data_IF_303409732902
#
_entry.id   IF_303409732902
#
_cell.length_a   1.000
_cell.length_b   1.000
_cell.length_c   1.000
_cell.angle_alpha   90.00
_cell.angle_beta   90.00
_cell.angle_gamma   90.00
#
_symmetry.space_group_name_H-M   'P 1'
#
loop_
_entity.id
_entity.type
_entity.pdbx_description
1 polymer ?
#
# COMPACT_ATOMS: atom_id res chain seq x y z
N UNK A 1 76.55 -32.81 2.92
CA UNK A 1 75.71 -33.42 2.31
C UNK A 1 74.39 -34.19 2.76
N UNK A 2 73.29 -33.30 2.40
CA UNK A 2 72.10 -33.83 2.39
C UNK A 2 70.69 -32.32 2.24
N UNK A 3 70.89 -32.20 1.78
CA UNK A 3 69.51 -30.55 1.35
C UNK A 3 68.02 -31.20 2.15
N UNK A 4 67.30 -30.37 2.94
CA UNK A 4 66.06 -30.85 3.52
C UNK A 4 65.34 -29.03 3.19
N UNK A 5 64.69 -28.89 1.57
CA UNK A 5 63.89 -27.94 0.94
C UNK A 5 62.76 -27.85 1.59
N UNK A 6 62.42 -27.29 2.96
CA UNK A 6 61.13 -26.98 3.58
C UNK A 6 60.49 -25.89 3.06
N UNK A 7 59.40 -25.99 1.56
CA UNK A 7 58.79 -24.86 1.18
C UNK A 7 57.33 -24.44 1.92
N UNK A 8 57.59 -23.19 1.91
CA UNK A 8 56.99 -22.56 2.79
C UNK A 8 55.80 -22.11 1.88
N UNK A 9 54.13 -22.73 2.43
CA UNK A 9 53.36 -22.30 1.29
C UNK A 9 52.43 -21.40 2.13
N UNK A 10 52.05 -20.30 1.38
CA UNK A 10 51.10 -19.26 1.20
C UNK A 10 50.13 -19.03 1.80
N UNK A 11 49.66 -19.09 3.03
CA UNK A 11 48.02 -19.00 3.08
C UNK A 11 47.56 -17.97 2.21
N UNK A 12 46.61 -18.51 1.94
CA UNK A 12 45.28 -17.79 0.62
C UNK A 12 44.59 -16.90 1.27
N UNK A 13 44.62 -15.41 1.21
CA UNK A 13 43.45 -14.53 2.19
C UNK A 13 42.38 -14.18 1.38
N UNK A 14 41.67 -15.34 1.53
CA UNK A 14 40.31 -15.06 1.67
C UNK A 14 39.23 -16.33 2.05
N UNK A 15 38.04 -15.61 2.44
CA UNK A 15 37.19 -15.02 2.71
C UNK A 15 36.32 -14.87 3.91
N UNK A 16 36.59 -13.42 4.41
CA UNK A 16 36.36 -12.52 5.52
C UNK A 16 34.54 -12.56 4.84
N UNK A 17 33.69 -13.18 5.24
CA UNK A 17 32.06 -13.28 5.10
C UNK A 17 32.09 -12.40 6.05
N UNK A 18 31.67 -10.88 5.75
CA UNK A 18 31.15 -9.77 6.01
C UNK A 18 29.54 -10.11 6.32
N UNK A 19 29.61 -10.47 7.39
CA UNK A 19 28.01 -10.38 7.78
C UNK A 19 27.62 -8.30 7.70
N UNK A 20 26.67 -8.48 6.88
CA UNK A 20 26.57 -7.01 6.49
C UNK A 20 25.76 -6.99 7.94
N UNK A 21 26.18 -6.14 8.50
CA UNK A 21 25.77 -5.02 10.12
C UNK A 21 25.08 -4.38 9.51
N UNK A 22 23.36 -4.59 9.33
CA UNK A 22 22.29 -3.72 9.03
C UNK A 22 22.55 -2.37 9.72
N UNK A 23 23.23 -1.68 8.92
CA UNK A 23 23.67 0.02 9.61
C UNK A 23 22.29 0.37 9.68
N UNK A 24 22.13 0.92 11.68
CA UNK A 24 21.34 1.86 11.60
C UNK A 24 20.80 3.33 10.97
N UNK A 25 20.82 2.90 9.46
CA UNK A 25 20.69 3.96 8.64
C UNK A 25 19.77 3.39 7.32
N UNK A 26 19.07 2.08 7.66
CA UNK A 26 18.14 1.53 6.83
C UNK A 26 16.18 2.20 7.00
N UNK A 27 16.30 2.45 8.19
CA UNK A 27 15.46 3.53 9.03
C UNK A 27 14.70 4.61 7.92
N UNK A 28 16.01 5.46 7.03
CA UNK A 28 15.74 6.72 6.51
C UNK A 28 15.60 6.51 5.01
N UNK A 29 15.58 5.46 4.60
CA UNK A 29 15.83 4.87 3.15
C UNK A 29 14.14 5.06 2.28
N UNK A 30 14.31 5.98 1.41
CA UNK A 30 12.68 5.88 0.99
C UNK A 30 12.92 5.90 -0.78
N UNK A 31 12.05 4.73 -1.44
CA UNK A 31 12.08 5.18 -2.65
C UNK A 31 11.02 6.28 -3.39
N UNK A 32 11.38 7.02 -3.89
CA UNK A 32 10.44 7.78 -4.55
C UNK A 32 9.74 7.25 -5.96
N UNK A 33 8.44 7.31 -6.35
CA UNK A 33 8.63 7.12 -7.64
C UNK A 33 6.80 7.89 -7.95
N UNK A 34 7.51 8.67 -9.08
CA UNK A 34 6.23 9.69 -9.49
C UNK A 34 5.42 9.18 -10.57
N UNK A 35 4.22 9.85 -11.11
CA UNK A 35 3.81 10.58 -12.11
C UNK A 35 4.43 9.78 -13.48
N UNK A 36 5.57 9.55 -13.75
CA UNK A 36 6.36 9.55 -14.85
C UNK A 36 6.84 8.25 -14.84
N UNK A 37 6.83 7.46 -13.28
CA UNK A 37 7.27 6.65 -13.12
C UNK A 37 8.49 6.54 -12.66
N UNK A 38 9.34 7.62 -12.91
CA UNK A 38 10.59 7.72 -12.41
C UNK A 38 11.32 7.50 -11.06
N UNK A 39 12.13 6.51 -10.72
CA UNK A 39 12.08 6.03 -9.52
C UNK A 39 13.53 7.18 -8.95
N UNK A 40 13.35 7.92 -7.47
CA UNK A 40 14.79 7.91 -6.67
C UNK A 40 14.71 7.75 -5.38
N UNK A 41 15.91 7.30 -4.94
CA UNK A 41 16.27 6.54 -3.68
C UNK A 41 16.69 7.82 -2.81
N UNK A 42 15.46 8.42 -1.90
CA UNK A 42 15.80 9.10 -0.80
C UNK A 42 16.26 8.96 0.18
N UNK A 43 17.60 9.12 0.98
CA UNK A 43 17.90 9.44 2.04
C UNK A 43 16.99 10.14 3.06
N UNK A 44 16.46 10.31 3.76
CA UNK A 44 15.64 11.53 4.79
C UNK A 44 14.72 10.98 5.59
N UNK A 45 14.98 11.77 6.58
CA UNK A 45 14.39 11.77 8.00
C UNK A 45 13.19 11.80 8.06
N UNK A 46 12.57 11.69 8.87
CA UNK A 46 10.94 10.86 9.29
C UNK A 46 10.44 12.49 9.29
N UNK A 47 11.61 13.41 10.03
CA UNK A 47 10.27 15.02 9.81
C UNK A 47 10.50 16.22 8.61
N UNK A 48 11.65 15.55 6.94
CA UNK A 48 11.68 15.66 6.35
C UNK A 48 10.47 15.13 5.17
N UNK A 49 10.06 13.95 5.79
CA UNK A 49 8.72 13.37 4.76
C UNK A 49 7.63 13.73 5.58
N UNK A 50 7.29 14.52 7.16
CA UNK A 50 5.85 14.59 7.16
C UNK A 50 6.12 15.90 7.19
N UNK A 51 7.25 16.55 6.81
CA UNK A 51 6.79 18.30 5.77
C UNK A 51 6.36 17.63 4.20
N UNK A 52 6.94 16.84 3.69
CA UNK A 52 6.62 16.90 2.20
C UNK A 52 5.27 16.51 1.84
N UNK A 53 4.62 15.53 2.86
CA UNK A 53 3.61 15.22 2.64
C UNK A 53 2.58 15.20 3.43
N UNK A 54 2.84 16.16 4.23
CA UNK A 54 1.62 16.73 5.43
C UNK A 54 1.15 16.03 6.02
N UNK A 55 1.55 14.88 6.71
CA UNK A 55 0.77 14.19 7.36
C UNK A 55 1.66 14.09 9.17
N UNK A 56 0.85 14.04 9.95
CA UNK A 56 1.19 13.50 11.31
C UNK A 56 1.93 12.78 12.17
N UNK A 57 2.98 12.93 12.68
CA UNK A 57 3.39 12.01 13.30
C UNK A 57 3.09 10.52 14.20
N UNK A 58 1.88 10.82 14.12
CA UNK A 58 1.32 9.65 14.97
C UNK A 58 1.09 8.54 13.44
N UNK A 59 0.73 9.27 12.19
CA UNK A 59 0.41 7.91 11.17
C UNK A 59 1.83 7.68 10.39
N UNK A 60 2.85 8.59 10.48
CA UNK A 60 4.08 7.92 10.16
C UNK A 60 4.98 7.36 11.16
N UNK A 61 4.32 7.22 12.61
CA UNK A 61 4.70 6.62 13.41
C UNK A 61 4.46 4.75 12.72
N UNK A 62 3.26 4.52 12.02
CA UNK A 62 2.44 3.70 11.51
C UNK A 62 3.77 2.69 10.45
N UNK A 63 4.19 3.17 9.74
CA UNK A 63 5.91 3.01 8.81
C UNK A 63 6.75 2.54 9.66
N UNK A 64 7.20 3.29 10.88
CA UNK A 64 8.15 2.86 11.97
C UNK A 64 8.70 1.13 11.53
N UNK A 65 10.08 1.08 11.18
CA UNK A 65 9.98 -0.28 11.44
C UNK A 65 10.81 -1.30 12.18
N UNK A 66 10.77 -0.35 13.32
CA UNK A 66 11.37 -0.82 15.02
C UNK A 66 10.10 -1.20 15.47
N UNK A 67 8.83 -0.46 15.06
CA UNK A 67 7.24 -0.56 15.71
C UNK A 67 6.16 -2.05 15.11
N UNK A 68 5.77 -2.49 15.28
CA UNK A 68 4.80 -3.41 14.68
C UNK A 68 3.55 -2.95 14.67
N UNK A 69 2.83 -2.19 14.01
CA UNK A 69 1.67 -1.99 13.77
C UNK A 69 1.06 -3.18 12.69
N UNK A 70 -0.53 -3.24 13.42
CA UNK A 70 -1.26 -3.73 12.64
C UNK A 70 -1.47 -3.45 10.82
N UNK A 71 -2.25 -3.81 10.17
CA UNK A 71 -2.00 -3.61 8.82
C UNK A 71 -3.09 -2.61 8.78
N UNK A 72 -2.79 -1.70 7.98
CA UNK A 72 -3.90 -0.50 8.03
C UNK A 72 -3.91 0.98 6.40
N UNK A 73 -5.18 1.32 6.08
CA UNK A 73 -5.03 1.84 5.01
C UNK A 73 -5.70 3.36 5.91
N UNK A 74 -4.91 3.96 5.43
CA UNK A 74 -5.28 5.46 6.30
C UNK A 74 -5.37 6.74 5.06
N UNK A 75 -7.02 7.70 4.82
CA UNK A 75 -7.08 8.57 4.52
C UNK A 75 -6.47 9.58 5.14
N UNK A 76 -5.99 10.79 4.37
CA UNK A 76 -5.77 12.06 5.16
C UNK A 76 -5.88 12.47 4.25
N UNK A 77 -5.95 14.18 4.47
CA UNK A 77 -5.91 15.52 3.60
C UNK A 77 -5.05 15.33 1.97
N UNK A 78 -4.15 14.81 2.31
CA UNK A 78 -3.04 14.78 0.96
C UNK A 78 -2.64 13.73 0.78
N UNK A 79 -2.47 12.52 1.44
CA UNK A 79 -1.65 11.62 1.83
C UNK A 79 -2.53 10.22 2.11
N UNK A 80 -2.27 9.09 1.04
CA UNK A 80 -2.76 7.29 2.10
C UNK A 80 -1.83 6.99 2.40
N UNK A 81 -1.72 6.46 3.81
CA UNK A 81 -0.52 5.85 4.38
C UNK A 81 -0.93 4.44 4.72
N UNK A 82 0.12 3.75 4.22
CA UNK A 82 -0.18 2.21 4.12
C UNK A 82 1.00 1.02 4.29
N UNK A 83 0.29 0.75 5.86
CA UNK A 83 0.87 -0.22 6.19
C UNK A 83 0.42 -1.81 5.67
N UNK A 84 0.89 -2.19 4.69
CA UNK A 84 0.61 -4.02 4.40
C UNK A 84 1.38 -4.40 4.88
N UNK A 85 2.14 -4.86 5.77
CA UNK A 85 2.93 -5.90 6.46
C UNK A 85 4.49 -5.24 6.10
N UNK A 86 4.89 -6.16 4.93
CA UNK A 86 6.09 -5.86 4.19
C UNK A 86 6.05 -4.29 3.34
N UNK A 87 4.97 -3.75 3.02
CA UNK A 87 4.44 -2.13 2.32
C UNK A 87 4.38 -1.78 2.85
N UNK A 88 5.23 -0.63 3.47
CA UNK A 88 5.11 0.55 4.07
C UNK A 88 5.49 1.64 3.19
N UNK A 89 4.09 2.80 2.78
CA UNK A 89 3.87 3.64 1.37
C UNK A 89 3.04 4.58 2.34
N UNK A 90 4.19 5.61 1.87
CA UNK A 90 2.73 6.80 1.57
C UNK A 90 2.19 7.13 -0.13
N UNK A 91 1.05 7.33 -0.14
CA UNK A 91 0.66 7.35 -1.58
C UNK A 91 0.57 8.99 -1.62
N UNK A 92 0.61 10.38 -2.86
CA UNK A 92 0.02 11.24 -2.64
C UNK A 92 -1.08 11.39 -4.14
N UNK A 93 -1.10 11.75 -4.58
CA UNK A 93 -2.05 12.21 -6.24
C UNK A 93 -1.03 12.38 -6.97
N UNK A 94 0.48 12.56 -6.82
CA UNK A 94 1.09 12.74 -7.68
C UNK A 94 2.64 11.41 -7.54
N UNK A 95 2.89 11.25 -6.41
CA UNK A 95 4.14 10.70 -6.05
C UNK A 95 4.11 9.53 -4.87
N UNK A 96 4.63 8.04 -5.14
CA UNK A 96 4.62 7.42 -3.95
C UNK A 96 6.05 7.31 -3.08
N UNK A 97 5.89 6.98 -1.94
CA UNK A 97 6.70 6.96 -1.27
C UNK A 97 6.91 5.56 -0.28
N UNK A 98 7.97 4.39 -0.85
CA UNK A 98 8.02 3.67 -0.49
C UNK A 98 9.54 3.04 0.87
N UNK A 99 9.10 2.41 2.32
CA UNK A 99 10.18 2.29 2.51
C UNK A 99 11.11 1.33 2.51
N UNK A 100 12.52 0.90 2.90
CA UNK A 100 13.06 0.04 2.39
C UNK A 100 13.40 -0.56 1.17
N UNK A 101 13.57 0.14 0.22
CA UNK A 101 13.48 -0.06 -1.21
C UNK A 101 14.86 -1.02 -1.62
N UNK A 102 15.64 -1.58 -0.73
CA UNK A 102 16.19 -2.65 -0.68
C UNK A 102 15.99 -4.23 -0.41
N UNK A 103 14.72 -4.15 0.43
CA UNK A 103 14.23 -5.11 0.99
C UNK A 103 13.67 -5.78 -0.46
N UNK A 104 14.04 -7.29 0.01
CA UNK A 104 13.62 -8.16 -1.76
C UNK A 104 12.30 -8.43 -2.16
N UNK A 105 11.40 -8.19 -1.06
CA UNK A 105 10.32 -8.22 -1.05
C UNK A 105 9.28 -6.87 -1.40
N UNK A 106 9.84 -5.86 -1.13
CA UNK A 106 9.88 -4.23 -1.97
C UNK A 106 10.32 -3.94 -3.11
N UNK A 107 11.21 -4.34 -3.32
CA UNK A 107 12.01 -4.40 -4.72
C UNK A 107 11.25 -4.79 -6.04
N UNK A 108 10.55 -5.59 -6.16
CA UNK A 108 9.10 -5.84 -7.19
C UNK A 108 7.94 -4.75 -7.41
N UNK A 109 7.53 -4.45 -6.35
CA UNK A 109 6.58 -3.54 -5.94
C UNK A 109 7.19 -2.09 -6.63
N UNK A 110 8.22 -1.77 -6.30
CA UNK A 110 8.89 -0.47 -6.81
C UNK A 110 8.80 -0.44 -8.65
N UNK A 111 9.18 -1.85 -8.76
CA UNK A 111 9.66 -2.06 -10.12
C UNK A 111 8.46 -2.26 -10.79
N UNK A 112 7.17 -2.66 -10.31
CA UNK A 112 5.83 -2.63 -10.73
C UNK A 112 5.02 -1.06 -10.78
N UNK A 113 4.96 -0.82 -9.69
CA UNK A 113 4.68 0.77 -9.84
C UNK A 113 5.59 2.32 -11.08
N UNK A 114 7.03 1.80 -11.16
CA UNK A 114 7.61 2.51 -12.01
C UNK A 114 7.00 2.01 -13.48
N UNK A 115 6.44 0.90 -13.69
CA UNK A 115 5.99 0.01 -14.86
C UNK A 115 4.31 0.65 -15.16
N UNK A 116 3.87 0.58 -14.05
CA UNK A 116 2.31 1.19 -14.64
C UNK A 116 2.06 2.64 -13.97
N UNK A 117 2.94 2.69 -13.48
CA UNK A 117 2.61 4.32 -13.12
C UNK A 117 2.21 5.77 -14.10
N UNK A 118 3.11 5.27 -15.14
CA UNK A 118 3.51 6.60 -16.40
C UNK A 118 2.07 6.52 -17.12
N UNK A 119 1.32 7.14 -17.63
CA UNK A 119 0.10 7.71 -18.54
C UNK A 119 0.67 7.36 -19.77
N UNK A 120 0.00 5.98 -20.54
CA UNK A 120 0.17 5.77 -21.70
C UNK A 120 0.41 6.59 -23.09
N UNK A 121 -0.20 7.61 -22.50
CA UNK A 121 -0.65 8.36 -23.58
C UNK A 121 -0.58 10.27 -23.87
N UNK A 122 0.55 10.09 -23.34
CA UNK A 122 0.77 11.59 -23.16
C UNK A 122 1.86 11.26 -24.50
N UNK A 123 2.48 10.71 -25.24
CA UNK A 123 3.58 10.43 -25.86
C UNK A 123 3.22 10.24 -27.86
N UNK A 124 1.92 10.34 -27.63
CA UNK A 124 0.97 10.19 -28.80
C UNK A 124 0.34 11.44 -30.02
N UNK A 125 1.09 12.25 -29.83
CA UNK A 125 0.69 13.55 -30.57
C UNK A 125 1.66 14.35 -30.40
N UNK A 126 2.46 14.02 -31.54
CA UNK A 126 3.39 15.13 -32.59
C UNK A 126 4.15 14.40 -33.42
N UNK A 127 3.42 13.51 -34.40
CA UNK A 127 4.08 13.80 -35.80
C UNK A 127 3.03 14.26 -36.84
N UNK A 128 2.85 15.01 -36.97
CA UNK A 128 1.68 15.68 -38.21
C UNK A 128 2.88 15.08 -39.37
N UNK A 129 2.35 14.32 -40.16
CA UNK A 129 2.59 14.71 -41.41
C UNK A 129 1.57 14.00 -42.38
N UNK A 130 0.84 15.15 -42.74
CA UNK A 130 -0.49 15.04 -43.60
C UNK A 130 -0.24 14.40 -45.02
N UNK A 131 -0.66 13.65 -45.43
CA UNK A 131 -1.51 13.40 -46.49
C UNK A 131 -2.79 12.18 -46.65
N UNK A 132 -3.70 12.90 -47.23
CA UNK A 132 -5.43 12.05 -47.38
C UNK A 132 -5.11 11.51 -48.26
N UNK A 133 -5.94 10.21 -48.03
CA UNK A 133 -6.51 9.54 -49.38
C UNK A 133 -7.00 7.88 -48.81
N UNK A 134 -7.98 8.35 -48.60
CA UNK A 134 -9.28 6.44 -49.00
C UNK A 134 -10.10 5.98 -47.93
N UNK A 135 -10.95 6.38 -47.75
CA UNK A 135 -12.11 5.64 -47.00
C UNK A 135 -12.26 4.14 -46.55
N UNK A 136 -12.56 3.99 -45.15
CA UNK A 136 -12.91 3.02 -44.66
C UNK A 136 -13.70 3.32 -43.12
N UNK A 137 -14.46 3.03 -42.60
CA UNK A 137 -15.40 3.25 -41.79
C UNK A 137 -14.55 2.54 -40.83
N UNK A 138 -14.48 2.59 -39.87
CA UNK A 138 -13.33 2.64 -38.45
C UNK A 138 -14.88 3.10 -37.27
N UNK A 139 -16.05 2.62 -37.07
CA UNK A 139 -16.88 2.30 -35.79
C UNK A 139 -15.45 1.47 -35.35
N UNK A 140 -14.56 1.92 -34.49
CA UNK A 140 -14.19 1.29 -33.50
C UNK A 140 -13.97 2.45 -31.79
N UNK A 141 -15.36 2.46 -31.79
CA UNK A 141 -15.22 3.07 -30.27
C UNK A 141 -14.07 1.86 -29.28
N UNK A 142 -13.20 2.70 -28.84
CA UNK A 142 -11.92 1.79 -28.36
C UNK A 142 -11.76 2.35 -26.98
N UNK A 143 -12.31 2.66 -26.11
CA UNK A 143 -12.28 3.27 -24.74
C UNK A 143 -11.85 4.53 -24.59
N UNK A 144 -12.34 5.60 -23.80
CA UNK A 144 -11.85 6.26 -22.81
C UNK A 144 -11.58 5.20 -22.22
N UNK A 145 -10.10 4.69 -22.16
CA UNK A 145 -9.75 3.72 -20.80
C UNK A 145 -9.72 4.88 -19.81
N UNK A 146 -11.34 4.83 -18.87
CA UNK A 146 -11.27 5.76 -17.96
C UNK A 146 -10.37 5.37 -16.49
N UNK A 147 -8.98 6.22 -17.22
CA UNK A 147 -7.81 6.31 -16.75
C UNK A 147 -7.88 6.48 -14.89
N UNK A 148 -8.33 5.38 -13.89
CA UNK A 148 -8.36 5.65 -12.76
C UNK A 148 -7.17 6.33 -11.87
N UNK A 149 -7.55 7.40 -10.91
CA UNK A 149 -6.46 8.38 -10.63
C UNK A 149 -5.16 7.69 -10.09
N UNK A 150 -4.22 8.49 -10.10
CA UNK A 150 -2.70 8.03 -9.30
C UNK A 150 -2.39 7.21 -8.11
N UNK A 151 -3.34 8.08 -7.34
CA UNK A 151 -3.59 7.44 -5.78
C UNK A 151 -3.59 5.71 -6.67
N UNK A 152 -4.81 5.38 -7.09
CA UNK A 152 -5.62 4.37 -7.20
C UNK A 152 -4.76 3.49 -8.02
N UNK A 153 -4.28 3.73 -8.79
CA UNK A 153 -3.31 2.85 -9.43
C UNK A 153 -1.95 2.49 -8.83
N UNK A 154 -1.31 3.54 -7.86
CA UNK A 154 -0.25 3.31 -6.86
C UNK A 154 -1.09 2.59 -5.94
N UNK A 155 -2.09 2.30 -5.02
CA UNK A 155 -2.68 1.69 -4.21
C UNK A 155 -3.66 0.01 -4.80
N UNK A 156 -3.46 -0.14 -5.97
CA UNK A 156 -3.63 -1.57 -6.86
C UNK A 156 -2.69 -1.87 -6.47
N UNK A 157 -1.36 -1.22 -7.47
CA UNK A 157 -0.31 -1.99 -6.94
C UNK A 157 0.45 -2.52 -5.26
N UNK A 158 -0.26 -1.99 -4.35
CA UNK A 158 0.56 -2.22 -3.31
C UNK A 158 -0.40 -3.27 -3.18
N UNK A 159 -1.96 -3.35 -3.25
CA UNK A 159 -2.73 -4.32 -3.03
C UNK A 159 -2.48 -5.70 -3.39
N UNK A 160 -2.46 -5.54 -4.66
CA UNK A 160 -1.73 -6.98 -5.35
C UNK A 160 -0.15 -7.91 -5.32
N UNK A 161 0.49 -6.90 -4.58
CA UNK A 161 1.39 -7.47 -4.37
C UNK A 161 1.40 -7.81 -2.80
N UNK A 162 1.19 -7.39 -1.89
CA UNK A 162 0.56 -8.42 -0.67
C UNK A 162 -0.29 -9.52 -0.70
N UNK A 163 -1.38 -10.05 -1.74
CA UNK A 163 -2.20 -10.56 -1.75
C UNK A 163 -1.85 -11.32 -2.70
N UNK A 164 -0.77 -11.14 -3.90
CA UNK A 164 0.22 -12.06 -4.23
C UNK A 164 0.84 -13.18 -3.52
N UNK A 165 1.32 -12.30 -2.94
CA UNK A 165 2.45 -12.62 -1.90
C UNK A 165 1.91 -13.41 -0.72
N UNK A 166 0.75 -13.13 -0.15
CA UNK A 166 0.45 -14.02 0.93
C UNK A 166 -0.15 -15.50 0.33
N UNK A 167 -0.82 -15.40 -1.23
CA UNK A 167 -1.45 -16.33 -1.87
C UNK A 167 -0.20 -17.26 -2.19
N UNK A 168 0.80 -16.81 -2.40
CA UNK A 168 2.00 -17.64 -2.92
C UNK A 168 3.03 -18.50 -1.43
N UNK A 169 2.67 -17.76 -0.27
CA UNK A 169 3.33 -18.17 0.61
C UNK A 169 2.20 -19.39 0.94
N UNK A 170 0.59 -19.06 0.87
CA UNK A 170 -0.14 -19.98 0.85
C UNK A 170 0.19 -21.73 0.37
N UNK A 171 0.04 -21.29 -1.06
CA UNK A 171 0.65 -22.31 -2.15
C UNK A 171 2.08 -23.02 -1.42
N UNK A 172 3.01 -22.37 -1.01
CA UNK A 172 4.52 -23.00 -0.41
C UNK A 172 3.99 -24.01 0.68
N UNK A 173 3.04 -24.03 1.44
CA UNK A 173 2.80 -24.39 2.86
C UNK A 173 2.02 -25.45 2.04
N UNK A 174 0.67 -24.69 1.64
CA UNK A 174 0.14 -26.28 1.28
C UNK A 174 0.59 -27.57 0.36
N UNK A 175 1.80 -26.64 -0.53
CA UNK A 175 2.42 -28.21 -1.44
C UNK A 175 3.38 -28.79 -0.30
N UNK A 176 3.56 -28.00 0.39
CA UNK A 176 4.85 -28.91 1.59
C UNK A 176 4.10 -29.79 2.94
N UNK A 177 3.07 -29.14 3.52
CA UNK A 177 1.81 -29.95 4.03
C UNK A 177 1.44 -31.35 3.75
N UNK A 178 0.94 -31.60 2.29
CA UNK A 178 0.69 -33.17 1.94
C UNK A 178 1.54 -34.01 1.97
N UNK A 179 3.00 -33.66 1.87
CA UNK A 179 4.57 -34.62 1.89
C UNK A 179 4.33 -35.13 3.53
N UNK A 180 4.30 -33.81 4.18
CA UNK A 180 5.34 -34.49 5.80
C UNK A 180 3.33 -35.14 6.48
N UNK A 181 2.48 -34.60 6.08
CA UNK A 181 1.07 -35.25 6.69
C UNK A 181 1.50 -37.35 6.25
N UNK A 182 1.71 -37.12 4.61
CA UNK A 182 2.02 -39.01 4.47
C UNK A 182 3.53 -39.23 4.64
N UNK A 183 4.45 -38.84 5.24
CA UNK A 183 5.43 -39.86 6.08
C UNK A 183 5.28 -39.75 7.17
N UNK A 184 4.30 -38.72 7.80
CA UNK A 184 4.09 -38.94 9.28
C UNK A 184 2.65 -39.94 9.71
N UNK A 185 2.15 -40.32 8.62
CA UNK A 185 1.03 -41.09 8.62
C UNK A 185 1.70 -42.92 7.87
N UNK A 186 2.92 -42.47 7.49
CA UNK A 186 3.98 -44.10 6.72
C UNK A 186 4.40 -44.42 8.48
N UNK A 187 5.15 -43.08 9.05
CA UNK A 187 5.90 -43.88 10.37
C UNK A 187 6.23 -42.46 11.30
N UNK A 188 4.87 -42.61 12.08
CA UNK A 188 5.22 -41.93 13.53
C UNK A 188 7.00 -41.78 14.12
N UNK A 189 7.08 -40.65 13.83
CA UNK A 189 8.63 -40.26 14.71
C UNK A 189 9.00 -39.02 15.11
N UNK A 190 10.03 -38.48 15.95
CA UNK A 190 9.98 -37.36 16.59
C UNK A 190 10.18 -36.28 15.94
N UNK A 191 11.16 -36.96 14.45
CA UNK A 191 10.88 -35.65 13.17
C UNK A 191 10.34 -35.70 12.45
N UNK A 192 9.25 -36.29 11.87
CA UNK A 192 8.05 -35.98 11.09
C UNK A 192 6.96 -35.49 12.22
N UNK A 193 6.83 -35.63 13.38
CA UNK A 193 6.24 -34.96 14.22
C UNK A 193 6.67 -33.03 14.08
N UNK A 194 7.99 -33.44 14.49
CA UNK A 194 8.18 -31.49 14.24
C UNK A 194 8.23 -30.88 13.27
N UNK A 195 8.46 -31.92 11.82
CA UNK A 195 8.51 -31.10 10.49
C UNK A 195 6.84 -30.54 10.28
N UNK A 196 5.70 -31.69 10.74
CA UNK A 196 4.04 -31.29 10.52
C UNK A 196 4.23 -30.05 12.06
N UNK A 197 4.35 -30.04 13.19
CA UNK A 197 4.54 -28.67 14.34
C UNK A 197 4.68 -27.45 13.33
N UNK A 198 5.71 -27.62 12.86
CA UNK A 198 6.49 -26.61 11.96
C UNK A 198 5.54 -25.43 11.15
N UNK A 199 5.11 -26.34 9.94
CA UNK A 199 3.80 -26.36 9.08
C UNK A 199 3.07 -25.50 9.77
N UNK A 200 2.12 -26.55 10.84
CA UNK A 200 1.09 -26.01 11.66
C UNK A 200 1.82 -24.50 11.99
N UNK A 201 2.89 -24.20 12.82
CA UNK A 201 2.59 -22.83 13.66
C UNK A 201 3.03 -22.01 12.40
N UNK A 202 3.73 -22.15 11.57
CA UNK A 202 4.17 -21.55 10.00
C UNK A 202 2.52 -21.16 9.62
N UNK A 203 1.51 -21.66 9.11
CA UNK A 203 0.19 -21.96 8.83
C UNK A 203 -0.53 -20.81 9.70
N UNK A 204 -0.40 -21.03 10.84
CA UNK A 204 -1.17 -20.06 11.77
C UNK A 204 -0.60 -18.38 11.52
N UNK A 205 0.56 -18.82 12.04
CA UNK A 205 1.08 -17.11 11.60
C UNK A 205 0.55 -16.60 10.59
N UNK A 206 0.63 -17.57 9.35
CA UNK A 206 0.45 -16.94 8.24
C UNK A 206 -1.54 -17.03 7.59
N UNK A 207 -2.47 -17.65 8.93
CA UNK A 207 -3.28 -17.38 8.64
C UNK A 207 -4.00 -15.90 9.31
N UNK A 208 -2.77 -15.55 10.74
CA UNK A 208 -3.06 -14.54 11.48
C UNK A 208 -2.72 -13.23 10.82
N UNK A 209 -2.31 -13.14 9.76
CA UNK A 209 -1.33 -12.39 8.75
C UNK A 209 -2.60 -12.11 7.54
N UNK A 210 -2.82 -12.91 7.29
CA UNK A 210 -4.17 -12.86 5.79
C UNK A 210 -5.61 -12.19 6.33
N UNK A 211 -5.82 -12.68 7.46
CA UNK A 211 -7.25 -11.95 8.33
C UNK A 211 -6.71 -11.11 8.65
N UNK A 212 -5.68 -10.08 9.43
CA UNK A 212 -5.20 -8.57 9.42
C UNK A 212 -5.39 -7.85 7.85
N UNK A 213 -5.02 -8.45 6.86
CA UNK A 213 -5.37 -7.70 5.48
C UNK A 213 -6.99 -7.77 5.18
N UNK A 214 -7.21 -8.87 5.37
CA UNK A 214 -8.98 -9.00 4.95
C UNK A 214 -10.08 -8.06 5.85
N UNK A 215 -9.58 -8.14 7.50
CA UNK A 215 -9.92 -7.42 8.67
C UNK A 215 -9.88 -6.05 7.78
N UNK A 216 -8.70 -5.07 7.74
CA UNK A 216 -8.47 -4.01 7.46
C UNK A 216 -9.57 -3.82 6.22
N UNK A 217 -9.38 -4.51 4.95
CA UNK A 217 -10.39 -4.46 3.58
C UNK A 217 -12.03 -4.77 3.84
N UNK A 218 -12.33 -5.40 5.22
CA UNK A 218 -13.34 -5.15 5.24
C UNK A 218 -14.23 -3.92 6.32
N UNK A 219 -13.32 -3.34 7.16
CA UNK A 219 -13.15 -2.22 7.38
C UNK A 219 -13.29 -1.05 6.81
N UNK A 220 -12.47 -0.96 5.70
CA UNK A 220 -12.71 -0.08 4.76
C UNK A 220 -14.09 0.18 3.73
N UNK A 221 -13.92 -1.39 3.86
CA UNK A 221 -15.40 -1.25 2.75
C UNK A 221 -16.85 -1.30 3.65
N UNK A 222 -16.73 -0.89 4.74
CA UNK A 222 -17.60 -0.77 5.17
C UNK A 222 -18.06 0.70 5.93
N UNK A 223 -17.41 1.59 5.66
CA UNK A 223 -17.65 3.29 5.70
C UNK A 223 -16.70 4.10 4.82
N UNK A 224 -17.80 4.20 4.06
CA UNK A 224 -17.78 5.18 3.22
C UNK A 224 -17.01 6.48 2.70
N UNK A 225 -17.35 7.37 4.21
CA UNK A 225 -16.54 7.92 4.47
C UNK A 225 -14.27 8.32 4.49
N UNK A 226 -14.42 7.20 5.03
CA UNK A 226 -12.92 6.41 5.05
C UNK A 226 -12.45 6.27 3.41
N UNK A 227 -13.44 6.11 3.09
CA UNK A 227 -13.36 5.41 1.04
C UNK A 227 -13.28 7.08 0.60
N UNK A 228 -14.34 7.36 0.93
CA UNK A 228 -13.83 8.90 0.13
C UNK A 228 -12.57 9.82 0.56
N UNK A 229 -12.10 9.71 1.67
CA UNK A 229 -10.85 10.04 2.23
C UNK A 229 -9.21 9.76 1.44
N UNK A 230 -9.47 8.14 0.55
CA UNK A 230 -8.37 8.21 -0.06
C UNK A 230 -8.66 8.92 -1.52
N UNK A 231 -9.83 9.73 -1.90
CA UNK A 231 -9.60 10.48 -3.20
C UNK A 231 -8.86 11.26 -3.12
N UNK A 232 -7.44 11.52 -3.12
CA UNK A 232 -6.68 12.57 -3.52
C UNK A 232 -6.62 13.72 -3.96
N UNK A 233 -7.04 13.13 -5.44
CA UNK A 233 -7.35 13.90 -6.45
C UNK A 233 -8.11 14.87 -6.61
N UNK A 234 -9.35 14.40 -6.33
CA UNK A 234 -10.86 15.04 -6.40
C UNK A 234 -10.25 16.38 -4.91
N UNK A 235 -10.24 15.88 -3.84
CA UNK A 235 -9.31 16.81 -2.90
C UNK A 235 -8.64 18.35 -3.27
N UNK A 236 -7.56 17.83 -4.31
CA UNK A 236 -6.79 19.05 -4.58
C UNK A 236 -7.68 19.68 -5.96
N UNK A 237 -8.95 19.27 -6.06
CA UNK A 237 -9.47 20.14 -7.16
C UNK A 237 -10.16 20.99 -6.22
N UNK A 238 -11.01 20.39 -5.45
CA UNK A 238 -11.90 20.80 -4.43
C UNK A 238 -11.15 22.08 -3.90
N UNK A 239 -9.92 22.16 -3.13
CA UNK A 239 -8.82 23.15 -2.53
C UNK A 239 -9.12 23.66 -3.54
N UNK A 240 -8.66 23.81 -4.70
CA UNK A 240 -8.23 24.55 -5.82
C UNK A 240 -9.60 25.46 -6.20
N UNK A 241 -10.13 25.17 -6.05
CA UNK A 241 -11.73 25.82 -6.29
C UNK A 241 -12.63 26.87 -5.80
N UNK A 242 -12.59 26.86 -4.06
CA UNK A 242 -12.41 27.82 -3.07
C UNK A 242 -11.70 29.20 -3.66
N UNK A 243 -12.51 30.10 -4.04
CA UNK A 243 -12.06 31.31 -3.74
C UNK A 243 -12.02 31.98 -2.56
N UNK A 244 -10.96 32.27 -1.72
CA UNK A 244 -10.69 32.55 -0.85
C UNK A 244 -12.11 33.99 0.08
N UNK A 245 -13.23 33.03 0.37
CA UNK A 245 -14.58 33.45 1.14
C UNK A 245 -13.72 34.10 2.37
N UNK A 246 -12.84 35.80 2.03
CA UNK A 246 -12.42 36.59 3.38
C UNK A 246 -13.72 36.83 4.25
N UNK A 247 -14.06 36.11 5.51
CA UNK A 247 -14.95 36.24 6.17
C UNK A 247 -13.83 37.09 7.16
N UNK A 248 -14.07 38.11 7.25
CA UNK A 248 -12.94 38.78 8.24
C UNK A 248 -13.22 38.58 10.01
N UNK A 249 -12.09 38.61 10.65
CA UNK A 249 -11.65 37.94 12.39
C UNK A 249 -13.05 38.08 13.20
N UNK A 250 -13.81 36.84 13.52
CA UNK A 250 -14.33 36.89 14.44
C UNK A 250 -13.69 37.29 15.93
N UNK A 251 -14.02 38.15 16.24
CA UNK A 251 -13.70 39.32 17.47
C UNK A 251 -14.39 38.23 19.04
N UNK A 252 -13.79 37.49 19.13
CA UNK A 252 -13.62 36.73 20.81
C UNK A 252 -13.67 37.83 21.91
N UNK A 253 -15.22 38.63 22.33
CA UNK A 253 -14.98 39.10 23.87
C UNK A 253 -16.28 37.88 24.22
N UNK A 254 -15.36 37.78 25.47
CA UNK A 254 -16.43 37.06 26.71
C UNK A 254 -17.37 38.11 27.53
N UNK A 255 -18.51 38.01 27.45
CA UNK A 255 -19.13 38.69 28.65
C UNK A 255 -20.93 37.70 28.84
N UNK A 256 -20.91 37.06 30.25
CA UNK A 256 -22.09 36.54 30.89
C UNK A 256 -23.10 37.95 31.54
N UNK A 257 -23.86 37.13 31.83
CA UNK A 257 -25.16 36.95 32.02
C UNK A 257 -26.34 37.66 32.15
N UNK A 258 -27.38 37.54 31.65
CA UNK A 258 -28.74 37.96 32.41
C UNK A 258 -30.18 37.83 31.39
N UNK A 259 -30.76 36.91 32.58
CA UNK A 259 -32.16 37.02 32.80
C UNK A 259 -32.95 37.06 31.83
N UNK A 260 -33.77 35.49 31.93
CA UNK A 260 -35.47 36.23 31.56
C UNK A 260 -35.77 36.02 30.41
N UNK A 261 -36.22 35.13 29.44
CA UNK A 261 -37.89 34.66 29.41
C UNK A 261 -38.04 33.68 27.90
N UNK A 262 -39.47 32.59 28.16
CA UNK A 262 -39.88 31.90 26.85
C UNK A 262 -40.04 32.97 25.78
N UNK A 263 -40.07 32.25 25.14
CA UNK A 263 -40.71 32.10 23.74
C UNK A 263 -40.92 31.81 22.43
N UNK A 264 -41.53 30.82 22.31
CA UNK A 264 -41.44 30.36 20.12
C UNK A 264 -40.29 29.65 19.56
N UNK A 265 -41.27 28.46 19.33
CA UNK A 265 -41.08 27.78 17.86
C UNK A 265 -40.77 28.68 16.79
N UNK A 266 -39.63 28.57 16.22
CA UNK A 266 -39.48 29.10 15.01
C UNK A 266 -38.85 27.74 13.99
N UNK A 267 -38.92 26.75 13.01
CA UNK A 267 -38.00 26.25 12.01
C UNK A 267 -37.34 27.01 11.61
N UNK A 268 -36.34 26.06 11.62
CA UNK A 268 -35.22 26.97 11.08
C UNK A 268 -35.56 25.67 9.93
N UNK A 269 -35.89 25.70 8.87
CA UNK A 269 -35.57 25.21 7.68
C UNK A 269 -34.25 24.40 7.31
N UNK A 270 -34.05 23.63 7.52
CA UNK A 270 -32.77 23.16 7.12
C UNK A 270 -32.59 23.74 5.63
N UNK A 271 -31.94 24.78 4.96
CA UNK A 271 -31.04 24.80 3.73
C UNK A 271 -30.57 23.17 3.58
N UNK A 272 -31.14 22.69 2.65
CA UNK A 272 -30.77 21.37 2.27
C UNK A 272 -30.16 22.35 1.17
N UNK A 273 -28.79 22.78 1.84
CA UNK A 273 -27.38 22.45 0.44
C UNK A 273 -27.67 21.09 -0.29
N UNK A 274 -28.12 21.63 -1.68
CA UNK A 274 -27.98 20.27 -2.59
C UNK A 274 -26.66 19.54 -2.45
N UNK A 275 -26.19 18.56 -1.44
CA UNK A 275 -24.87 17.45 -1.74
C UNK A 275 -25.67 16.53 -2.97
N UNK A 276 -25.75 17.55 -4.14
CA UNK A 276 -26.03 16.34 -4.94
C UNK A 276 -24.43 15.48 -4.79
N UNK A 277 -24.25 14.63 -4.47
CA UNK A 277 -23.75 13.38 -5.02
C UNK A 277 -21.93 13.61 -5.26
N UNK A 278 -21.72 13.98 -3.30
CA UNK A 278 -20.54 14.18 -3.34
C UNK A 278 -19.24 13.28 -3.07
N UNK A 279 -19.84 11.99 -2.57
CA UNK A 279 -19.15 10.85 -2.46
C UNK A 279 -19.28 9.57 -2.97
N UNK A 280 -19.34 9.88 -4.74
CA UNK A 280 -19.28 8.54 -5.25
C UNK A 280 -18.02 7.88 -5.40
N UNK A 281 -18.06 6.51 -4.98
CA UNK A 281 -16.93 6.46 -4.46
C UNK A 281 -17.32 4.60 -4.98
N UNK A 282 -17.94 4.21 -5.85
CA UNK A 282 -18.07 3.12 -6.62
C UNK A 282 -16.97 2.76 -7.32
N UNK A 283 -16.07 3.24 -7.96
CA UNK A 283 -14.76 2.99 -8.57
C UNK A 283 -13.94 2.13 -7.21
N UNK A 284 -13.85 2.93 -5.76
CA UNK A 284 -12.83 2.17 -5.59
C UNK A 284 -13.40 1.27 -4.70
N UNK A 285 -14.76 1.21 -4.03
CA UNK A 285 -15.70 0.38 -3.75
C UNK A 285 -15.35 -1.13 -4.37
N UNK A 286 -15.52 -1.26 -6.12
CA UNK A 286 -15.29 -2.26 -6.77
C UNK A 286 -13.56 -2.68 -7.14
N UNK A 287 -12.53 -2.03 -7.10
CA UNK A 287 -11.48 -1.99 -6.97
C UNK A 287 -10.96 -2.53 -5.75
N UNK A 288 -11.54 -2.09 -4.39
CA UNK A 288 -11.54 -2.79 -2.88
C UNK A 288 -12.13 -4.45 -2.81
N UNK A 289 -13.14 -4.61 -3.48
CA UNK A 289 -13.86 -5.63 -3.39
C UNK A 289 -13.40 -7.07 -4.03
N UNK A 290 -12.41 -6.41 -5.13
CA UNK A 290 -12.01 -7.30 -5.94
C UNK A 290 -10.59 -8.31 -4.99
N UNK A 291 -9.94 -7.25 -4.42
CA UNK A 291 -8.76 -7.48 -3.79
C UNK A 291 -9.27 -8.34 -2.06
N UNK A 292 -10.40 -7.96 -1.85
CA UNK A 292 -11.28 -8.72 -0.49
C UNK A 292 -11.67 -9.65 -0.58
N UNK A 293 -12.70 -10.56 -1.91
CA UNK A 293 -12.80 -11.41 -2.65
C UNK A 293 -10.92 -12.48 -2.64
N UNK A 294 -10.31 -12.07 -2.88
CA UNK A 294 -9.05 -12.71 -3.61
C UNK A 294 -8.37 -12.78 -2.00
N UNK A 295 -8.11 -12.07 -0.58
CA UNK A 295 -7.75 -12.23 0.41
C UNK A 295 -8.33 -12.94 1.26
N UNK A 296 -9.97 -13.06 0.85
CA UNK A 296 -10.79 -14.09 1.68
C UNK A 296 -10.43 -15.51 1.49
N UNK A 297 -10.69 -15.49 -0.04
CA UNK A 297 -10.45 -16.79 -0.76
C UNK A 297 -8.72 -17.72 -0.35
N UNK A 298 -8.22 -16.89 -0.13
CA UNK A 298 -6.65 -16.89 0.38
C UNK A 298 -7.06 -17.41 2.08
N UNK A 299 -7.69 -16.84 2.66
CA UNK A 299 -8.27 -16.96 4.19
C UNK A 299 -8.70 -18.48 3.95
N UNK A 300 -9.48 -18.63 3.58
CA UNK A 300 -10.61 -20.39 3.20
C UNK A 300 -9.43 -21.24 3.05
N UNK A 301 -8.91 -21.11 1.88
CA UNK A 301 -8.14 -21.99 1.44
C UNK A 301 -6.82 -22.26 2.71
N UNK A 302 -6.55 -21.32 3.54
CA UNK A 302 -5.70 -21.86 4.90
C UNK A 302 -6.37 -22.33 5.85
N UNK A 303 -7.67 -22.04 5.86
CA UNK A 303 -8.51 -22.72 6.90
C UNK A 303 -8.53 -23.99 6.53
N UNK A 304 -9.13 -24.65 5.21
CA UNK A 304 -8.92 -25.49 5.02
C UNK A 304 -8.00 -26.62 5.25
N UNK A 305 -6.63 -26.42 4.92
CA UNK A 305 -5.37 -26.65 5.19
C UNK A 305 -4.98 -26.83 6.04
N UNK A 306 -5.27 -25.73 7.22
CA UNK A 306 -5.08 -26.34 8.91
C UNK A 306 -6.11 -26.68 9.50
N UNK A 307 -7.41 -27.57 9.12
CA UNK A 307 -7.83 -28.30 9.42
C UNK A 307 -7.53 -29.98 9.07
N UNK A 308 -6.39 -30.34 8.58
CA UNK A 308 -5.94 -31.60 7.94
C UNK A 308 -5.42 -31.56 8.86
#
# INVERSE_FOLDING_TARGET
MARGDGYVVPADPQALVVVKKKNPQSSRSWALVDCSGESTVLDVDKYAIMHRVQIHARDLRILDPLLSYPSTILGREKAIVLNLEHIKAIITAEEVLLRDPSDENVVPVVEELQRRLPLVNAIGDNQNDGREYGGGNHDMDAGEEDESPFEFRALEVALEAICSFLAARTTELETAAYPALDELTSKISSRNLDRVRKLKSAMTRLTARVQKVRDELEQLLDDDDDMADLYLSRKIVAGASSPISGSGPANWYPASPTIGSKISRASRASIATIRGDENDVEELEMLLEAYFMQIDGTLNKLTTVCAL
#
